data_IF_110222718770
#
_entry.id   IF_110222718770
#
_cell.length_a   1.000
_cell.length_b   1.000
_cell.length_c   1.000
_cell.angle_alpha   90.00
_cell.angle_beta   90.00
_cell.angle_gamma   90.00
#
_symmetry.space_group_name_H-M   'P 1'
#
loop_
_entity.id
_entity.type
_entity.pdbx_description
1 polymer ?
#
# COMPACT_ATOMS: atom_id res chain seq x y z
N UNK A 1 -10.76 -10.36 17.07
CA UNK A 1 -9.93 -10.48 16.04
C UNK A 1 -8.83 -9.29 16.06
N UNK A 2 -7.71 -9.93 16.31
CA UNK A 2 -6.58 -8.89 15.86
C UNK A 2 -6.00 -8.27 14.42
N UNK A 3 -6.34 -7.66 14.28
CA UNK A 3 -5.18 -7.23 12.85
C UNK A 3 -5.52 -8.12 11.32
N UNK A 4 -5.68 -7.23 9.96
CA UNK A 4 -5.50 -8.52 9.18
C UNK A 4 -4.34 -9.42 8.95
N UNK A 5 -4.29 -10.20 8.35
CA UNK A 5 -3.33 -11.06 7.89
C UNK A 5 -3.15 -11.22 6.50
N UNK A 6 -2.28 -12.47 6.02
CA UNK A 6 -2.13 -11.99 4.81
C UNK A 6 -3.06 -12.97 3.74
N UNK A 7 -4.14 -13.69 4.36
CA UNK A 7 -5.46 -13.78 3.46
C UNK A 7 -6.31 -12.95 3.21
N UNK A 8 -6.21 -12.14 3.38
CA UNK A 8 -6.92 -10.70 3.10
C UNK A 8 -6.31 -9.84 2.07
N UNK A 9 -5.14 -10.37 1.86
CA UNK A 9 -4.12 -9.35 0.44
C UNK A 9 -4.52 -10.89 -0.39
N UNK A 10 -4.54 -12.19 -0.26
CA UNK A 10 -4.64 -13.11 -1.27
C UNK A 10 -5.78 -13.12 -2.59
N UNK A 11 -6.62 -12.64 -2.41
CA UNK A 11 -7.23 -13.08 -3.34
C UNK A 11 -6.99 -11.67 -4.77
N UNK A 12 -6.73 -10.88 -4.33
CA UNK A 12 -6.08 -9.50 -5.13
C UNK A 12 -4.75 -10.28 -5.49
N UNK A 13 -3.88 -10.66 -4.39
CA UNK A 13 -2.50 -10.84 -5.09
C UNK A 13 -2.34 -11.84 -6.02
N UNK A 14 -3.55 -12.91 -5.94
CA UNK A 14 -3.63 -14.30 -7.04
C UNK A 14 -4.16 -13.49 -8.47
N UNK A 15 -4.92 -12.07 -8.63
CA UNK A 15 -5.24 -11.85 -9.38
C UNK A 15 -4.09 -10.73 -10.09
N UNK A 16 -3.21 -10.13 -9.55
CA UNK A 16 -1.66 -9.52 -10.05
C UNK A 16 -0.82 -10.90 -9.80
N UNK A 17 -0.97 -11.99 -9.81
CA UNK A 17 0.15 -12.95 -10.35
C UNK A 17 -0.26 -13.48 -11.76
N UNK A 18 -2.04 -13.66 -11.48
CA UNK A 18 -2.25 -14.10 -13.06
C UNK A 18 -2.00 -13.09 -13.97
N UNK A 19 -1.82 -11.72 -13.80
CA UNK A 19 -1.49 -10.81 -14.82
C UNK A 19 0.17 -10.48 -14.77
N UNK A 20 0.98 -11.35 -14.06
CA UNK A 20 2.04 -11.82 -14.67
C UNK A 20 3.60 -11.01 -13.81
N UNK A 21 2.58 -10.55 -12.07
CA UNK A 21 3.07 -9.81 -11.75
C UNK A 21 3.67 -10.96 -10.29
N UNK A 22 5.17 -11.15 -9.55
CA UNK A 22 5.59 -11.79 -8.74
C UNK A 22 5.08 -11.06 -8.03
N UNK A 23 4.45 -11.45 -6.95
CA UNK A 23 3.52 -11.16 -5.66
C UNK A 23 4.03 -11.98 -4.28
N UNK A 24 4.32 -10.76 -3.72
CA UNK A 24 4.99 -11.51 -2.09
C UNK A 24 3.84 -10.71 -1.15
N UNK A 25 3.50 -11.74 -0.02
CA UNK A 25 2.30 -11.34 0.44
C UNK A 25 3.19 -11.66 2.12
N UNK A 26 3.32 -10.87 2.86
CA UNK A 26 3.49 -11.08 4.59
C UNK A 26 2.85 -10.51 5.59
N UNK A 27 3.31 -11.17 6.49
CA UNK A 27 2.55 -10.65 8.00
C UNK A 27 3.87 -10.01 8.76
N UNK A 28 3.50 -8.86 9.40
CA UNK A 28 3.99 -7.99 10.28
C UNK A 28 4.90 -8.85 11.47
N UNK A 29 5.61 -8.60 11.86
CA UNK A 29 5.86 -8.91 13.24
C UNK A 29 4.43 -8.60 14.33
N UNK A 30 4.82 -9.57 15.05
CA UNK A 30 3.58 -9.50 16.30
C UNK A 30 2.11 -10.10 15.56
N UNK A 31 2.01 -10.12 14.22
CA UNK A 31 0.40 -10.85 13.52
C UNK A 31 0.27 -11.53 12.64
N UNK A 32 -0.66 -12.86 12.44
CA UNK A 32 -0.79 -13.99 12.33
C UNK A 32 0.42 -14.79 11.96
N UNK A 33 1.24 -15.65 11.65
CA UNK A 33 1.84 -16.41 12.47
C UNK A 33 3.55 -15.79 12.33
N UNK A 34 3.85 -14.77 12.38
CA UNK A 34 4.86 -13.65 12.53
C UNK A 34 4.69 -13.40 14.07
N UNK A 35 5.78 -14.10 14.93
CA UNK A 35 5.86 -13.83 16.02
C UNK A 35 7.32 -13.02 16.90
N UNK A 36 8.37 -12.68 15.59
CA UNK A 36 9.22 -12.03 16.18
C UNK A 36 9.01 -10.79 16.06
N UNK A 37 9.99 -9.96 16.60
CA UNK A 37 9.89 -8.50 17.25
C UNK A 37 11.21 -7.93 16.51
N UNK A 38 11.25 -6.53 16.69
CA UNK A 38 12.48 -5.85 16.88
C UNK A 38 12.54 -4.98 15.46
N UNK A 39 12.02 -4.92 14.36
CA UNK A 39 11.96 -4.09 13.41
C UNK A 39 11.03 -3.06 12.90
N UNK A 40 10.70 -2.02 12.70
CA UNK A 40 10.04 -0.81 12.45
C UNK A 40 8.81 -1.51 11.25
N UNK A 41 7.58 -1.39 11.18
CA UNK A 41 6.87 -1.50 9.70
C UNK A 41 7.35 -1.09 8.84
N UNK A 42 8.35 0.08 8.86
CA UNK A 42 8.40 0.60 7.30
C UNK A 42 9.72 -0.53 7.03
N UNK A 43 10.80 -1.09 7.92
CA UNK A 43 11.97 -1.48 8.01
C UNK A 43 11.47 -3.04 7.19
N UNK A 44 10.75 -3.44 7.64
CA UNK A 44 9.48 -5.06 7.86
C UNK A 44 9.16 -4.66 5.69
N UNK A 45 8.85 -3.83 5.76
CA UNK A 45 8.10 -3.69 4.23
C UNK A 45 9.84 -3.36 3.31
N UNK A 46 10.83 -2.24 3.90
CA UNK A 46 12.14 -2.12 2.61
C UNK A 46 12.38 -3.93 2.84
N UNK A 47 12.31 -4.71 3.59
CA UNK A 47 13.12 -6.08 3.80
C UNK A 47 12.28 -6.78 2.83
N UNK A 48 10.77 -6.55 2.87
CA UNK A 48 10.22 -7.72 1.46
C UNK A 48 10.35 -7.13 0.38
N UNK A 49 11.01 -5.99 -0.05
CA UNK A 49 11.13 -5.46 -1.08
C UNK A 49 12.87 -5.93 -1.65
N UNK A 50 13.52 -6.27 -0.66
CA UNK A 50 15.00 -6.55 -0.66
C UNK A 50 14.44 -7.87 -0.98
N UNK A 51 13.85 -9.05 -0.84
CA UNK A 51 13.82 -10.18 -0.67
C UNK A 51 13.36 -10.58 -1.97
N UNK A 52 12.19 -9.97 -2.57
CA UNK A 52 11.79 -9.53 -4.14
C UNK A 52 13.26 -9.51 -4.86
N UNK A 53 14.12 -8.76 -4.84
CA UNK A 53 15.26 -8.01 -5.55
C UNK A 53 16.33 -9.32 -5.45
N UNK A 54 16.28 -10.29 -4.38
CA UNK A 54 17.15 -11.30 -4.11
C UNK A 54 16.72 -12.32 -4.86
N UNK A 55 15.56 -12.90 -5.31
CA UNK A 55 14.82 -13.53 -5.87
C UNK A 55 14.63 -12.95 -7.05
N UNK A 56 15.29 -11.89 -7.43
CA UNK A 56 15.38 -11.45 -9.33
C UNK A 56 14.15 -10.60 -9.85
N UNK A 57 13.63 -9.78 -8.80
CA UNK A 57 12.82 -8.58 -9.43
C UNK A 57 13.38 -7.85 -9.35
N UNK A 58 13.54 -6.86 -10.50
CA UNK A 58 14.62 -5.43 -10.26
C UNK A 58 13.49 -4.56 -9.88
N UNK A 59 12.01 -4.56 -10.83
CA UNK A 59 11.44 -3.81 -9.90
C UNK A 59 10.20 -3.84 -9.12
N UNK A 60 10.04 -3.35 -8.10
CA UNK A 60 9.04 -3.04 -6.95
C UNK A 60 7.89 -2.12 -7.17
N UNK A 61 6.72 -2.27 -7.05
CA UNK A 61 5.59 -2.01 -6.35
C UNK A 61 5.67 -2.33 -4.52
N UNK A 62 4.97 -1.33 -4.26
CA UNK A 62 4.26 -1.51 -2.82
C UNK A 62 2.89 -1.16 -2.96
N UNK A 63 2.39 -2.68 -1.97
CA UNK A 63 0.79 -1.91 -1.93
C UNK A 63 0.62 -2.51 -0.11
N UNK A 64 -0.72 -1.46 0.56
CA UNK A 64 -0.67 -1.28 1.64
C UNK A 64 -1.96 -1.09 2.47
N UNK A 65 -2.28 -1.67 3.13
CA UNK A 65 -4.00 -1.21 3.47
C UNK A 65 -3.80 -0.87 4.99
N UNK A 66 -4.38 0.38 5.58
CA UNK A 66 -4.44 0.95 6.96
C UNK A 66 -3.26 1.35 7.18
N UNK A 67 -2.53 0.73 8.57
CA UNK A 67 -1.09 0.62 8.88
C UNK A 67 -0.14 0.54 7.71
N UNK A 68 -0.53 -0.53 7.15
CA UNK A 68 0.67 -1.18 5.86
C UNK A 68 0.64 -0.24 4.87
N UNK A 69 -0.22 0.43 4.91
CA UNK A 69 -0.37 2.04 3.84
C UNK A 69 0.62 2.83 4.36
N UNK A 70 0.11 2.92 5.65
CA UNK A 70 1.25 4.01 6.43
C UNK A 70 3.28 3.71 6.67
N UNK A 71 2.98 2.06 6.54
CA UNK A 71 4.50 1.87 6.64
C UNK A 71 4.80 1.59 5.26
N UNK A 72 4.27 1.54 3.84
CA UNK A 72 4.55 1.65 2.63
C UNK A 72 4.81 2.61 2.12
N UNK A 73 4.26 3.78 2.68
CA UNK A 73 4.78 5.40 2.19
C UNK A 73 6.15 5.90 2.76
N UNK A 74 5.96 5.56 3.91
CA UNK A 74 7.18 5.85 4.78
C UNK A 74 8.54 4.81 4.43
N UNK A 75 8.13 3.13 4.34
CA UNK A 75 9.29 2.84 3.77
C UNK A 75 9.89 3.33 2.50
N UNK A 76 8.64 3.24 1.09
CA UNK A 76 9.34 3.96 -0.46
C UNK A 76 10.49 4.75 -0.10
N UNK A 77 10.43 5.99 0.56
CA UNK A 77 11.09 7.33 0.82
C UNK A 77 12.91 6.31 1.51
N UNK A 78 13.00 5.24 1.93
CA UNK A 78 14.16 4.95 2.46
C UNK A 78 14.79 3.57 1.13
N UNK A 79 13.68 2.76 0.61
CA UNK A 79 14.39 1.85 -0.05
C UNK A 79 15.29 2.46 -1.37
N UNK A 80 16.11 1.59 -1.20
CA UNK A 80 17.46 2.20 -2.53
C UNK A 80 17.85 0.41 -2.91
N UNK A 81 17.91 0.23 -4.44
CA UNK A 81 17.11 1.31 -5.06
C UNK A 81 15.52 1.98 -5.04
N UNK A 82 14.90 3.04 -5.86
CA UNK A 82 13.99 3.40 -5.24
C UNK A 82 12.74 2.69 -5.72
N UNK A 83 11.60 1.95 -4.70
CA UNK A 83 10.51 1.52 -5.32
C UNK A 83 9.51 1.75 -6.61
N UNK A 84 9.32 1.48 -7.56
CA UNK A 84 8.44 1.71 -8.89
C UNK A 84 7.42 2.71 -8.72
N UNK A 85 6.12 2.29 -7.62
CA UNK A 85 5.09 2.74 -7.42
C UNK A 85 4.38 2.42 -5.93
N UNK A 86 3.66 3.34 -5.19
CA UNK A 86 2.94 2.45 -3.72
C UNK A 86 1.64 3.05 -3.65
N UNK A 87 1.34 1.96 -3.32
CA UNK A 87 -0.91 2.01 -3.40
C UNK A 87 -1.07 2.23 -2.03
N UNK A 88 -1.35 3.28 -1.72
CA UNK A 88 -2.41 3.13 -0.18
C UNK A 88 -3.52 3.14 0.09
N UNK A 89 -4.25 2.12 0.75
CA UNK A 89 -5.39 1.93 1.37
C UNK A 89 -5.76 2.17 2.20
N UNK A 90 -6.49 3.14 3.23
CA UNK A 90 -7.13 3.71 3.99
C UNK A 90 -6.01 3.86 4.88
N UNK A 91 -4.89 4.75 4.60
CA UNK A 91 -3.84 4.60 5.49
C UNK A 91 -3.87 5.84 5.91
N UNK A 92 -3.84 5.84 7.70
CA UNK A 92 -3.91 7.03 8.93
C UNK A 92 -2.71 7.75 8.05
N UNK A 93 -3.25 8.80 8.49
CA UNK A 93 -1.75 10.10 8.25
C UNK A 93 -0.54 10.22 9.32
N UNK A 94 -0.66 8.88 10.71
CA UNK A 94 0.08 8.81 11.33
C UNK A 94 -0.11 7.62 11.77
N UNK A 95 0.56 5.99 12.18
CA UNK A 95 0.71 4.96 12.83
C UNK A 95 1.52 4.84 13.99
N UNK A 96 1.81 4.39 14.84
CA UNK A 96 3.19 4.25 15.70
C UNK A 96 4.30 4.84 15.46
N UNK A 97 4.05 5.88 15.97
CA UNK A 97 5.14 6.97 15.84
C UNK A 97 5.93 7.18 14.14
N UNK A 98 5.29 6.29 13.41
CA UNK A 98 5.46 6.62 11.62
C UNK A 98 4.26 8.00 10.61
N UNK A 99 5.02 8.85 10.46
CA UNK A 99 4.55 10.14 10.22
C UNK A 99 4.58 9.95 8.44
N UNK A 100 3.27 9.68 8.11
CA UNK A 100 2.97 9.22 6.13
C UNK A 100 2.82 10.71 5.76
N UNK A 101 2.60 11.93 6.29
CA UNK A 101 2.67 13.47 5.47
C UNK A 101 3.78 13.68 5.56
N UNK A 102 4.75 13.71 6.70
CA UNK A 102 6.18 13.98 6.40
C UNK A 102 6.59 12.84 5.52
N UNK A 103 6.62 11.56 5.46
CA UNK A 103 7.22 10.96 4.42
C UNK A 103 6.52 11.50 2.63
N UNK A 104 5.37 11.34 2.73
CA UNK A 104 4.89 11.53 0.95
C UNK A 104 5.59 12.74 0.59
N UNK A 105 5.44 14.12 1.61
CA UNK A 105 6.28 15.02 1.13
C UNK A 105 7.52 14.78 0.19
N UNK A 106 8.47 14.20 0.70
CA UNK A 106 9.45 13.68 0.31
C UNK A 106 9.54 12.71 -0.63
N UNK A 107 8.73 11.60 -0.94
CA UNK A 107 8.58 11.12 -2.08
C UNK A 107 8.71 11.39 -3.42
N UNK A 108 9.44 10.68 -4.02
CA UNK A 108 9.93 10.65 -5.66
C UNK A 108 9.16 9.91 -6.46
N UNK A 109 8.71 8.52 -6.43
CA UNK A 109 7.98 8.12 -6.86
C UNK A 109 6.27 7.94 -7.34
N UNK A 110 5.77 7.61 -7.84
CA UNK A 110 4.09 7.14 -7.83
C UNK A 110 3.40 6.70 -6.92
N UNK A 111 2.42 7.13 -6.83
CA UNK A 111 1.42 6.94 -5.90
C UNK A 111 0.10 7.09 -5.95
N UNK A 112 -0.55 5.57 -5.68
CA UNK A 112 -2.06 6.13 -5.78
C UNK A 112 -2.42 5.92 -4.22
N UNK A 113 -3.65 7.08 -3.39
CA UNK A 113 -4.23 6.60 -2.57
C UNK A 113 -5.86 6.50 -2.68
N UNK A 114 -6.07 5.62 -1.98
CA UNK A 114 -7.98 5.42 -1.54
C UNK A 114 -8.37 5.65 -0.33
N UNK A 115 -9.13 5.65 0.10
CA UNK A 115 -10.05 5.62 0.86
C UNK A 115 -11.88 4.88 0.84
N UNK A 116 -12.78 4.47 1.77
CA UNK A 116 -13.86 4.42 1.25
C UNK A 116 -14.47 5.43 1.88
N UNK A 117 -15.97 6.21 1.21
CA UNK A 117 -16.44 7.30 1.55
C UNK A 117 -17.00 7.29 2.95
N UNK A 118 -17.43 6.04 3.51
CA UNK A 118 -17.91 5.92 4.96
C UNK A 118 -16.68 5.96 5.83
N UNK A 119 -15.52 5.67 5.62
CA UNK A 119 -14.15 5.61 6.49
C UNK A 119 -13.72 7.63 6.63
N UNK A 120 -14.69 8.19 7.58
CA UNK A 120 -14.99 9.74 7.79
C UNK A 120 -13.11 10.15 7.77
N UNK A 121 -12.65 9.48 8.72
CA UNK A 121 -11.30 10.24 9.16
C UNK A 121 -10.25 9.47 8.12
N UNK A 122 -10.03 8.64 7.48
CA UNK A 122 -9.45 7.94 6.53
C UNK A 122 -9.74 8.69 5.26
N UNK A 123 -10.26 9.28 4.75
CA UNK A 123 -11.10 10.36 3.32
C UNK A 123 -10.04 11.30 3.60
N UNK A 124 -10.17 12.07 5.32
CA UNK A 124 -9.35 13.02 5.00
C UNK A 124 -7.80 13.00 4.97
N UNK A 125 -7.47 11.56 6.06
CA UNK A 125 -6.20 11.16 5.71
C UNK A 125 -5.64 11.08 3.77
N UNK A 126 -6.15 10.35 3.06
CA UNK A 126 -5.84 10.04 1.52
C UNK A 126 -5.95 11.64 1.45
N UNK A 127 -6.81 12.39 1.22
CA UNK A 127 -6.89 13.93 0.79
C UNK A 127 -5.56 14.72 1.17
N UNK A 128 -5.10 14.68 2.90
CA UNK A 128 -4.17 15.66 3.30
C UNK A 128 -3.07 14.67 2.89
N UNK A 129 -2.54 13.44 2.69
CA UNK A 129 -1.01 13.08 1.89
C UNK A 129 -1.14 13.19 0.33
N UNK A 130 -2.08 13.36 -0.12
CA UNK A 130 -2.29 13.87 -1.88
C UNK A 130 -1.78 15.44 -1.84
N UNK A 131 -2.35 16.02 -1.12
CA UNK A 131 -1.91 17.63 -0.65
C UNK A 131 -0.55 17.79 -0.39
N UNK A 132 0.07 16.87 0.84
CA UNK A 132 1.33 16.24 0.53
C UNK A 132 2.75 16.47 -0.79
N UNK A 133 2.11 15.38 -0.99
CA UNK A 133 2.69 15.00 -2.15
C UNK A 133 3.34 15.90 -3.02
N UNK A 134 4.13 15.95 -3.65
CA UNK A 134 4.97 16.74 -4.28
C UNK A 134 4.20 17.14 -5.82
N UNK A 135 3.94 18.04 -6.63
CA UNK A 135 3.43 18.22 -7.83
C UNK A 135 3.66 17.53 -8.74
N UNK A 136 5.50 17.29 -8.48
CA UNK A 136 6.37 16.79 -9.69
C UNK A 136 6.05 15.21 -9.81
N UNK A 137 5.53 14.62 -8.64
CA UNK A 137 5.47 13.34 -8.49
C UNK A 137 3.89 12.78 -9.29
N UNK A 138 3.46 11.56 -10.20
CA UNK A 138 2.56 11.37 -10.67
C UNK A 138 1.83 10.74 -9.26
N UNK A 139 0.51 11.43 -9.14
CA UNK A 139 -0.45 11.30 -7.96
C UNK A 139 -1.69 10.47 -8.19
N UNK A 140 -2.60 9.46 -7.72
CA UNK A 140 -3.78 9.44 -7.87
C UNK A 140 -4.16 9.04 -6.76
N UNK A 141 -5.87 10.27 -6.97
CA UNK A 141 -6.72 9.72 -5.35
C UNK A 141 -7.85 9.34 -6.03
N UNK A 142 -8.42 8.18 -5.44
CA UNK A 142 -9.76 7.65 -5.80
C UNK A 142 -10.58 7.10 -4.70
N UNK A 143 -11.82 8.10 -4.07
CA UNK A 143 -12.23 7.74 -2.82
C UNK A 143 -13.97 7.12 -3.44
N UNK A 144 -13.86 5.51 -2.87
CA UNK A 144 -14.46 4.84 -3.07
C UNK A 144 -15.87 4.97 -2.63
N UNK A 145 -17.00 5.18 -3.68
CA UNK A 145 -18.38 5.86 -3.29
C UNK A 145 -18.94 4.24 -2.14
N UNK A 146 -19.65 4.67 -1.79
CA UNK A 146 -20.61 4.24 -0.90
C UNK A 146 -20.31 2.72 0.02
N UNK A 147 -19.01 2.84 0.24
CA UNK A 147 -18.44 1.30 1.40
C UNK A 147 -17.37 2.43 2.35
N UNK A 148 -17.42 1.27 3.48
CA UNK A 148 -17.16 1.19 4.79
C UNK A 148 -16.14 0.25 4.87
N UNK A 149 -15.21 -0.27 3.54
CA UNK A 149 -14.42 -1.21 3.99
C UNK A 149 -13.05 -0.47 4.27
N UNK A 150 -12.28 -1.32 4.91
CA UNK A 150 -11.03 -0.60 5.19
C UNK A 150 -9.82 -1.66 5.13
N UNK A 151 -9.19 -0.41 4.19
CA UNK A 151 -7.33 -1.24 3.83
C UNK A 151 -7.02 -2.25 2.80
N UNK A 152 -6.96 -3.35 3.16
CA UNK A 152 -6.99 -4.21 2.02
C UNK A 152 -8.79 -4.70 2.15
N UNK A 153 -9.22 -4.34 2.49
CA UNK A 153 -10.91 -4.68 2.38
C UNK A 153 -11.61 -4.20 0.88
N UNK A 154 -10.98 -3.05 0.93
CA UNK A 154 -10.88 -2.14 -0.01
C UNK A 154 -11.15 -2.81 -1.73
N UNK A 155 -10.31 -3.54 -1.64
CA UNK A 155 -10.20 -4.54 -2.97
C UNK A 155 -10.64 -5.54 -3.15
N UNK A 156 -11.61 -5.99 -2.10
CA UNK A 156 -12.87 -7.25 -1.93
C UNK A 156 -13.65 -6.96 -2.83
N UNK A 157 -13.84 -8.06 -3.86
CA UNK A 157 -14.91 -7.49 -5.15
C UNK A 157 -16.58 -7.27 -4.76
N UNK A 158 -17.01 -7.89 -3.28
CA UNK A 158 -18.02 -7.95 -2.58
C UNK A 158 -18.74 -6.83 -1.96
N UNK A 159 -17.39 -6.14 -1.45
CA UNK A 159 -17.60 -5.46 -0.08
C UNK A 159 -16.40 -3.73 -0.20
N UNK A 160 -15.75 -4.09 -1.27
CA UNK A 160 -14.91 -3.28 -1.16
C UNK A 160 -14.77 -2.03 -2.14
N UNK A 161 -14.57 -1.24 -3.02
CA UNK A 161 -14.93 -0.07 -3.55
C UNK A 161 -14.37 -0.89 -5.13
N UNK A 162 -16.24 -0.65 -5.56
CA UNK A 162 -16.39 -1.18 -7.10
C UNK A 162 -15.09 -0.24 -8.48
N UNK A 163 -14.70 -1.37 -8.81
CA UNK A 163 -13.62 -1.22 -9.97
C UNK A 163 -12.08 -0.33 -10.01
N UNK A 164 -12.32 -0.49 -8.20
CA UNK A 164 -10.49 -0.38 -7.57
C UNK A 164 -9.49 -0.94 -8.14
N UNK A 165 -9.69 -2.59 -8.02
CA UNK A 165 -8.70 -3.27 -8.57
C UNK A 165 -8.24 -3.05 -9.92
N UNK A 166 -9.11 -2.85 -11.08
CA UNK A 166 -8.79 -1.95 -12.22
C UNK A 166 -8.20 -1.02 -12.52
N UNK A 167 -8.71 0.24 -11.55
CA UNK A 167 -7.68 1.26 -11.23
C UNK A 167 -5.94 1.13 -10.92
N UNK A 168 -5.99 0.14 -9.71
CA UNK A 168 -5.04 -0.41 -9.06
C UNK A 168 -3.96 -0.90 -10.59
N UNK A 169 -4.52 -1.61 -11.04
CA UNK A 169 -4.19 -2.45 -11.96
C UNK A 169 -3.47 -1.55 -13.30
N UNK A 170 -3.95 -0.80 -13.76
CA UNK A 170 -4.03 0.36 -14.53
C UNK A 170 -2.99 1.25 -13.98
N UNK A 171 -2.59 1.69 -12.89
CA UNK A 171 -1.88 2.55 -11.86
C UNK A 171 -0.65 2.06 -11.94
N UNK A 172 -0.69 0.50 -11.68
CA UNK A 172 0.40 -0.54 -12.02
C UNK A 172 1.27 -0.31 -13.23
N UNK A 173 0.51 -1.03 -14.37
CA UNK A 173 0.82 -0.94 -15.40
C UNK A 173 1.30 0.34 -16.29
N UNK A 174 1.09 1.47 -15.97
CA UNK A 174 2.03 2.93 -15.94
C UNK A 174 2.90 2.68 -15.53
N UNK A 175 3.64 2.63 -14.55
CA UNK A 175 4.41 3.02 -13.25
C UNK A 175 5.34 1.89 -12.95
N UNK A 176 4.63 0.62 -13.05
CA UNK A 176 5.48 -0.72 -12.50
C UNK A 176 4.80 -1.70 -13.96
N UNK A 177 5.21 -2.09 -14.96
CA UNK A 177 5.02 -2.99 -15.78
C UNK A 177 5.69 -4.17 -15.29
N UNK A 178 5.33 -5.51 -15.76
CA UNK A 178 5.75 -6.35 -15.42
C UNK A 178 7.23 -6.46 -16.70
#
# INVERSE_FOLDING_TARGET
MNGGDACQGAPYGKELAAAGYRVLLFEFAGFGASTAAGATKPQQVAAAAAYLRSDGVADVALIGGSMGGTASLVAATQISPPVKAVVSLSAPSSFSGDDAVSAVAKLAVPVFYTAGEYESSFVGNAQEMFAATPATVAKKLVLGAATASHGLWLTDPTVGVAGLRAEIKTFLQQHAPV
#
